data_IF_203869793631
#
_entry.id   IF_203869793631
#
_cell.length_a   1.000
_cell.length_b   1.000
_cell.length_c   1.000
_cell.angle_alpha   90.00
_cell.angle_beta   90.00
_cell.angle_gamma   90.00
#
_symmetry.space_group_name_H-M   'P 1'
#
loop_
_entity.id
_entity.type
_entity.pdbx_description
1 polymer ?
#
# COMPACT_ATOMS: atom_id res chain seq x y z
N UNK A 1 29.51 -9.73 1.14
CA UNK A 1 28.27 -9.20 1.91
C UNK A 1 26.90 -9.56 1.81
N UNK A 2 26.77 -10.24 2.13
CA UNK A 2 25.07 -11.12 1.96
C UNK A 2 23.88 -9.94 1.60
N UNK A 3 23.52 -9.66 0.03
CA UNK A 3 22.72 -9.07 -0.40
C UNK A 3 21.21 -9.44 0.15
N UNK A 4 21.00 -8.49 1.11
CA UNK A 4 19.70 -9.08 2.32
C UNK A 4 18.78 -8.85 1.60
N UNK A 5 17.61 -10.25 1.91
CA UNK A 5 16.66 -9.99 0.72
C UNK A 5 15.78 -8.95 1.16
N UNK A 6 15.24 -8.38 -0.03
CA UNK A 6 14.43 -7.47 -0.33
C UNK A 6 13.01 -8.41 -1.21
N UNK A 7 11.62 -7.78 -0.49
CA UNK A 7 10.75 -8.62 -0.97
C UNK A 7 9.65 -7.41 -1.77
N UNK A 8 8.51 -8.02 -2.64
CA UNK A 8 7.77 -6.98 -3.23
C UNK A 8 6.70 -7.21 -2.75
N UNK A 9 6.03 -6.36 -2.43
CA UNK A 9 4.43 -6.70 -2.04
C UNK A 9 3.42 -5.40 -2.60
N UNK A 10 2.18 -5.54 -2.56
CA UNK A 10 1.24 -4.80 -3.46
C UNK A 10 0.22 -3.97 -2.28
N UNK A 11 -0.24 -2.76 -2.17
CA UNK A 11 -1.26 -1.96 -1.70
C UNK A 11 -1.99 -1.51 -2.59
N UNK A 12 -3.36 -0.88 -1.60
CA UNK A 12 -3.86 0.01 -2.74
C UNK A 12 -4.11 1.39 -1.28
N UNK A 13 -4.42 2.65 -1.56
CA UNK A 13 -4.84 4.12 -1.22
C UNK A 13 -5.52 4.74 -2.23
N UNK A 14 -6.17 6.48 -1.79
CA UNK A 14 -7.16 7.09 -2.25
C UNK A 14 -6.41 7.99 -3.16
N UNK A 15 -6.31 7.88 -4.36
CA UNK A 15 -5.50 8.50 -5.77
C UNK A 15 -5.11 9.94 -5.37
N UNK A 16 -5.90 10.22 -4.22
CA UNK A 16 -6.13 12.01 -3.64
C UNK A 16 -5.02 12.01 -2.98
N UNK A 17 -4.48 11.17 -2.11
CA UNK A 17 -3.16 11.06 -0.93
C UNK A 17 -2.66 11.12 -1.49
N UNK A 18 -1.46 12.22 -1.56
CA UNK A 18 -0.27 12.44 -1.72
C UNK A 18 1.12 11.58 -1.26
N UNK A 19 1.86 11.36 -1.92
CA UNK A 19 3.03 10.50 -1.65
C UNK A 19 3.89 10.80 -0.17
N UNK A 20 3.97 12.21 0.18
CA UNK A 20 4.26 12.66 1.42
C UNK A 20 3.55 11.71 2.79
N UNK A 21 2.30 12.00 2.47
CA UNK A 21 0.98 11.96 3.90
C UNK A 21 0.81 10.45 3.51
N UNK A 22 1.28 9.61 2.35
CA UNK A 22 0.84 8.11 2.21
C UNK A 22 1.36 6.70 3.44
N UNK A 23 1.89 7.60 4.23
CA UNK A 23 2.57 6.61 5.04
C UNK A 23 2.61 7.37 6.66
N UNK A 24 2.00 8.25 6.99
CA UNK A 24 1.38 9.09 7.86
C UNK A 24 0.56 7.88 8.73
N UNK A 25 0.72 7.94 10.34
CA UNK A 25 -0.46 6.99 11.08
C UNK A 25 -1.50 7.93 10.97
N UNK A 26 -2.42 7.70 9.89
CA UNK A 26 -3.78 8.36 10.23
C UNK A 26 -4.79 7.06 10.98
N UNK A 27 -4.51 6.46 11.96
CA UNK A 27 -5.12 5.32 12.63
C UNK A 27 -5.90 4.13 11.78
N UNK A 28 -6.22 4.59 10.70
CA UNK A 28 -6.19 3.08 9.66
C UNK A 28 -4.96 2.55 8.91
N UNK A 29 -5.76 1.55 8.97
CA UNK A 29 -5.05 0.05 8.57
C UNK A 29 -4.70 -0.12 7.19
N UNK A 30 -3.46 0.13 6.51
CA UNK A 30 -2.59 -0.37 5.40
C UNK A 30 -2.72 -1.71 5.25
N UNK A 31 -3.46 -2.12 4.31
CA UNK A 31 -3.58 -3.84 3.76
C UNK A 31 -2.53 -4.01 2.69
N UNK A 32 -1.80 -5.08 2.67
CA UNK A 32 -0.34 -5.28 2.26
C UNK A 32 -0.70 -6.88 1.06
N UNK A 33 -0.51 -7.19 0.05
CA UNK A 33 -0.67 -7.95 -0.94
C UNK A 33 0.71 -8.56 -1.41
N UNK A 34 0.78 -10.16 -1.44
CA UNK A 34 1.78 -10.82 -2.22
C UNK A 34 1.96 -10.55 -3.85
N UNK A 35 0.80 -10.21 -4.22
CA UNK A 35 -0.09 -10.65 -5.84
C UNK A 35 -1.14 -9.07 -5.69
N UNK A 36 -0.41 -8.60 -6.89
CA UNK A 36 -1.16 -7.65 -7.72
C UNK A 36 -2.48 -8.02 -8.17
N UNK A 37 -3.03 -8.86 -8.49
CA UNK A 37 -4.66 -9.34 -8.64
C UNK A 37 -5.40 -10.09 -7.28
N UNK A 38 -4.82 -10.25 -6.53
CA UNK A 38 -5.54 -10.18 -5.45
C UNK A 38 -5.36 -8.57 -4.90
N UNK A 39 -5.12 -7.58 -4.73
CA UNK A 39 -5.19 -6.52 -4.33
C UNK A 39 -6.20 -5.89 -5.23
N UNK A 40 -6.11 -6.10 -6.47
CA UNK A 40 -6.97 -5.52 -7.59
C UNK A 40 -8.05 -6.26 -7.43
N UNK A 41 -8.71 -7.14 -6.89
CA UNK A 41 -9.62 -7.93 -6.50
C UNK A 41 -10.53 -7.23 -5.66
N UNK A 42 -9.77 -7.02 -4.79
CA UNK A 42 -9.62 -6.52 -3.28
C UNK A 42 -10.61 -4.90 -3.58
N UNK A 43 -9.56 -4.09 -4.24
CA UNK A 43 -10.07 -2.97 -4.60
C UNK A 43 -11.68 -2.66 -5.67
N UNK A 44 -11.65 -3.98 -6.14
CA UNK A 44 -13.24 -3.76 -7.27
C UNK A 44 -14.39 -4.45 -6.47
N UNK A 45 -14.00 -5.14 -5.03
CA UNK A 45 -14.82 -5.43 -4.60
C UNK A 45 -15.35 -4.39 -3.72
N UNK A 46 -14.24 -3.81 -2.88
CA UNK A 46 -14.77 -2.09 -2.31
C UNK A 46 -15.86 -1.06 -3.40
N UNK A 47 -14.97 -0.55 -4.37
CA UNK A 47 -16.15 0.18 -5.07
C UNK A 47 -17.26 -0.84 -5.72
N UNK A 48 -18.11 -2.33 -5.73
CA UNK A 48 -19.27 -2.73 -5.88
C UNK A 48 -19.64 -2.62 -4.73
N UNK A 49 -18.92 -2.49 -3.60
CA UNK A 49 -19.70 -2.07 -2.20
C UNK A 49 -20.36 -0.80 -1.70
N UNK A 50 -19.20 0.24 -2.16
CA UNK A 50 -19.88 1.28 -2.29
C UNK A 50 -20.79 2.02 -3.52
N UNK A 51 -20.90 1.03 -4.34
CA UNK A 51 -21.84 1.70 -5.57
C UNK A 51 -23.44 1.31 -5.23
N UNK A 52 -23.12 -0.31 -3.91
CA UNK A 52 -24.38 -0.46 -3.53
C UNK A 52 -25.22 0.95 -2.39
N UNK A 53 -24.02 1.31 -2.09
CA UNK A 53 -24.56 2.00 -1.23
C UNK A 53 -24.51 3.93 -1.56
N UNK A 54 -25.70 4.45 -1.93
CA UNK A 54 -25.81 5.67 -2.44
C UNK A 54 -25.10 7.03 -1.76
N UNK A 55 -25.38 6.86 -0.29
CA UNK A 55 -24.72 7.62 0.34
C UNK A 55 -23.27 7.63 0.58
N UNK A 56 -22.30 7.27 0.08
CA UNK A 56 -21.20 6.89 0.00
C UNK A 56 -20.40 6.99 -1.67
N UNK A 57 -19.80 8.15 -2.12
CA UNK A 57 -19.16 8.22 -3.49
C UNK A 57 -17.68 7.62 -3.39
N UNK A 58 -17.36 6.55 -4.35
CA UNK A 58 -16.33 6.08 -4.24
C UNK A 58 -15.41 7.45 -4.98
N UNK A 59 -13.96 7.26 -4.29
CA UNK A 59 -12.85 7.90 -4.55
C UNK A 59 -12.02 7.36 -5.32
N UNK A 60 -11.33 7.78 -6.60
CA UNK A 60 -10.50 6.94 -7.17
C UNK A 60 -9.27 6.40 -6.09
N UNK A 61 -8.72 5.23 -6.71
CA UNK A 61 -8.08 4.29 -5.71
C UNK A 61 -6.87 3.69 -6.64
N UNK A 62 -5.68 3.86 -6.26
CA UNK A 62 -4.35 3.61 -6.37
C UNK A 62 -3.94 2.22 -6.16
N UNK A 63 -3.88 1.39 -7.13
CA UNK A 63 -2.54 0.28 -6.80
C UNK A 63 -1.65 0.32 -6.87
N UNK A 64 -0.91 0.14 -5.65
CA UNK A 64 0.50 0.53 -5.90
C UNK A 64 1.45 -0.88 -5.60
N UNK A 65 2.53 -0.88 -6.09
CA UNK A 65 3.77 -1.16 -5.88
C UNK A 65 4.97 -1.10 -4.45
N UNK A 66 5.11 -1.75 -4.06
CA UNK A 66 6.11 -1.63 -3.17
C UNK A 66 7.38 -2.64 -3.08
N UNK A 67 8.78 -2.02 -2.96
CA UNK A 67 9.70 -2.97 -2.81
C UNK A 67 10.15 -2.25 -1.45
N UNK A 68 10.77 -3.79 -0.91
CA UNK A 68 11.23 -3.61 0.75
C UNK A 68 12.83 -3.16 0.74
N UNK A 69 13.34 -2.40 1.77
CA UNK A 69 14.54 -2.09 2.14
C UNK A 69 15.01 -3.71 2.30
N UNK A 70 16.19 -3.93 2.22
CA UNK A 70 16.58 -5.60 2.75
C UNK A 70 16.72 -5.62 4.14
N UNK A 71 15.80 -7.45 4.32
CA UNK A 71 15.68 -7.53 5.48
C UNK A 71 16.79 -7.59 6.54
N UNK A 72 17.07 -6.92 7.56
CA UNK A 72 17.62 -6.93 8.70
C UNK A 72 17.28 -5.88 9.43
N UNK A 73 17.80 -6.37 10.87
CA UNK A 73 17.49 -5.89 12.36
C UNK A 73 17.37 -4.38 12.46
N UNK A 74 18.10 -3.61 11.42
CA UNK A 74 18.11 -2.06 11.96
C UNK A 74 16.77 -1.61 11.29
N UNK A 75 16.88 -2.83 9.81
CA UNK A 75 15.12 -2.30 9.16
C UNK A 75 14.15 -2.79 9.55
N UNK A 76 14.45 -3.54 10.59
CA UNK A 76 12.90 -4.38 11.18
C UNK A 76 12.77 -3.12 12.40
N UNK A 77 13.84 -2.57 13.24
CA UNK A 77 13.41 -2.02 14.11
C UNK A 77 12.91 -0.59 13.24
N UNK A 78 13.64 0.07 12.58
CA UNK A 78 12.64 1.63 11.91
C UNK A 78 11.42 0.65 11.11
N UNK A 79 10.58 -0.16 11.10
CA UNK A 79 9.51 -0.27 10.48
C UNK A 79 8.45 -0.35 11.60
N UNK A 80 9.09 -1.15 13.13
CA UNK A 80 7.97 -0.85 13.95
C UNK A 80 7.88 0.32 14.67
N UNK A 81 8.91 1.19 14.59
CA UNK A 81 8.99 2.36 15.26
C UNK A 81 8.08 3.26 14.35
N UNK A 82 8.59 3.73 13.24
CA UNK A 82 8.02 4.99 11.89
C UNK A 82 7.48 3.91 11.02
N UNK A 83 6.71 3.18 11.10
CA UNK A 83 5.57 2.03 10.38
C UNK A 83 5.92 2.19 8.65
N UNK A 84 5.41 1.58 7.78
CA UNK A 84 5.59 1.03 6.61
C UNK A 84 6.45 2.22 6.13
N UNK A 85 6.42 2.96 5.87
CA UNK A 85 7.30 4.50 5.10
C UNK A 85 8.58 4.09 5.26
N UNK A 86 9.11 3.89 6.51
CA UNK A 86 10.25 3.66 6.47
C UNK A 86 10.83 2.25 6.49
N UNK A 87 10.22 1.71 5.41
CA UNK A 87 10.71 0.26 5.16
C UNK A 87 10.53 0.17 4.03
N UNK A 88 9.91 1.17 3.21
CA UNK A 88 9.92 1.11 1.66
C UNK A 88 10.84 1.56 0.90
N UNK A 89 11.60 1.35 0.08
CA UNK A 89 13.18 1.61 -0.52
C UNK A 89 12.26 2.13 -1.88
N UNK A 90 11.46 1.07 -2.72
CA UNK A 90 10.71 2.03 -4.18
C UNK A 90 9.29 1.54 -4.02
N UNK A 91 8.76 2.71 -4.37
CA UNK A 91 7.22 2.69 -4.64
C UNK A 91 7.00 2.95 -5.95
N UNK A 92 5.61 2.45 -6.63
CA UNK A 92 4.94 2.41 -7.97
C UNK A 92 4.10 2.37 -8.15
N UNK A 93 2.88 3.47 -8.70
CA UNK A 93 1.70 3.32 -8.81
C UNK A 93 1.84 2.34 -9.76
N UNK A 94 0.79 1.19 -10.10
CA UNK A 94 1.07 0.54 -11.14
C UNK A 94 -0.12 0.60 -11.88
N UNK A 95 -1.75 0.71 -11.71
CA UNK A 95 -3.00 0.95 -11.72
C UNK A 95 -3.84 1.98 -11.00
N UNK A 96 -5.23 2.57 -11.43
CA UNK A 96 -5.85 3.45 -10.62
C UNK A 96 -7.25 2.88 -10.88
N UNK A 97 -8.09 2.81 -10.45
CA UNK A 97 -9.22 2.37 -10.25
C UNK A 97 -10.31 3.69 -10.06
N UNK A 98 -10.77 3.95 -11.01
CA UNK A 98 -11.94 5.07 -11.19
C UNK A 98 -13.39 4.60 -10.89
#
# INVERSE_FOLDING_TARGET
MAEGLAYTFYTYSDASVPLEERWTPTGLRDIFFTDHEEARRTVLSMREDFAADSDIEWTATNIEKIVTVPISQSNILSLLNNGPGAFVAHHEVLETIA
#
